data_IF_385916367565
#
_entry.id   IF_385916367565
#
_cell.length_a   1.000
_cell.length_b   1.000
_cell.length_c   1.000
_cell.angle_alpha   90.00
_cell.angle_beta   90.00
_cell.angle_gamma   90.00
#
_symmetry.space_group_name_H-M   'P 1'
#
loop_
_entity.id
_entity.type
_entity.pdbx_description
1 polymer ?
#
# COMPACT_ATOMS: atom_id res chain seq x y z
N UNK A 1 0.53 11.13 -26.27
CA UNK A 1 -0.19 10.75 -24.92
C UNK A 1 1.14 10.67 -24.16
N UNK A 2 1.20 11.31 -22.94
CA UNK A 2 2.51 11.31 -21.99
C UNK A 2 2.77 9.95 -21.57
N UNK A 3 3.59 9.13 -21.52
CA UNK A 3 3.90 8.33 -20.34
C UNK A 3 3.34 7.91 -19.22
N UNK A 4 3.01 6.99 -18.61
CA UNK A 4 2.17 7.18 -17.38
C UNK A 4 2.76 6.20 -16.51
N UNK A 5 3.36 6.36 -15.48
CA UNK A 5 3.74 5.49 -14.13
C UNK A 5 2.89 5.11 -13.20
N UNK A 6 3.09 4.09 -13.03
CA UNK A 6 1.91 3.06 -12.25
C UNK A 6 2.87 3.04 -11.23
N UNK A 7 2.23 3.38 -9.46
CA UNK A 7 2.47 2.40 -8.44
C UNK A 7 0.96 1.63 -7.85
N UNK A 8 1.50 0.74 -7.88
CA UNK A 8 0.24 -0.52 -7.46
C UNK A 8 0.54 -0.88 -5.87
N UNK A 9 -0.83 -0.71 -4.71
CA UNK A 9 -0.94 -0.99 -3.68
C UNK A 9 -2.54 -1.64 -3.54
N UNK A 10 -2.47 -2.35 -2.42
CA UNK A 10 -3.90 -2.61 -2.17
C UNK A 10 -4.28 -2.62 -0.74
N UNK A 11 -5.78 -1.76 -0.52
CA UNK A 11 -6.63 -1.61 1.11
C UNK A 11 -7.17 -2.52 1.37
N UNK A 12 -7.27 -3.74 1.19
CA UNK A 12 -7.92 -5.14 1.52
C UNK A 12 -6.74 -5.58 2.14
N UNK A 13 -7.24 -6.38 3.41
CA UNK A 13 -6.29 -7.37 4.35
C UNK A 13 -6.63 -8.45 4.57
N UNK A 14 -5.66 -9.18 4.89
CA UNK A 14 -6.43 -10.70 5.29
C UNK A 14 -7.26 -10.98 6.94
N UNK A 15 -7.98 -11.56 7.57
CA UNK A 15 -8.67 -11.59 8.75
C UNK A 15 -7.81 -11.61 9.65
N UNK A 16 -7.76 -10.78 10.94
CA UNK A 16 -6.94 -11.27 12.15
C UNK A 16 -7.33 -11.88 13.09
N UNK A 17 -6.76 -12.93 13.65
CA UNK A 17 -7.03 -13.54 14.85
C UNK A 17 -6.49 -13.03 16.07
N UNK A 18 -7.61 -12.07 16.94
CA UNK A 18 -6.98 -11.32 17.77
C UNK A 18 -6.16 -12.11 19.43
N UNK A 19 -6.63 -13.16 19.69
CA UNK A 19 -5.89 -13.72 20.39
C UNK A 19 -4.68 -14.37 20.10
N UNK A 20 -3.49 -14.20 19.01
CA UNK A 20 -2.54 -14.23 17.85
C UNK A 20 -1.88 -13.28 18.66
N UNK A 21 -2.30 -11.98 18.74
CA UNK A 21 -1.77 -10.83 18.97
C UNK A 21 -1.55 -10.30 19.87
N UNK A 22 -0.40 -10.93 20.29
CA UNK A 22 0.52 -10.68 21.28
C UNK A 22 1.83 -10.80 21.25
N UNK A 23 2.56 -10.24 22.06
CA UNK A 23 4.19 -9.99 21.87
C UNK A 23 4.71 -10.99 22.70
N UNK A 24 5.71 -11.32 22.26
CA UNK A 24 7.11 -11.81 23.64
C UNK A 24 7.04 -11.76 24.68
N UNK A 25 6.49 -10.20 25.01
CA UNK A 25 7.11 -10.00 26.45
C UNK A 25 5.35 -10.32 27.02
N UNK A 26 4.44 -10.64 26.35
CA UNK A 26 2.81 -10.77 26.85
C UNK A 26 1.72 -9.74 26.49
N UNK A 27 2.64 -8.66 26.14
CA UNK A 27 1.67 -7.51 25.57
C UNK A 27 0.65 -8.04 24.36
N UNK A 28 -0.78 -7.51 25.03
CA UNK A 28 -2.21 -7.85 24.37
C UNK A 28 -1.67 -6.42 23.39
N UNK A 29 -2.42 -6.65 21.80
CA UNK A 29 -2.41 -5.85 21.34
C UNK A 29 -3.97 -5.97 20.19
N UNK A 30 -4.77 -4.92 20.14
CA UNK A 30 -5.98 -5.31 18.90
C UNK A 30 -5.07 -4.93 17.61
N UNK A 31 -5.35 -6.21 16.67
CA UNK A 31 -5.26 -5.87 15.28
C UNK A 31 -5.60 -4.66 14.36
N UNK A 32 -6.60 -4.04 14.82
CA UNK A 32 -6.99 -3.05 13.83
C UNK A 32 -7.19 -1.29 14.93
N UNK A 33 -5.99 -1.41 16.14
CA UNK A 33 -6.06 -0.29 16.69
C UNK A 33 -3.98 -0.26 16.48
N UNK A 34 -3.73 1.30 15.51
CA UNK A 34 -2.41 1.21 15.49
C UNK A 34 -1.66 1.68 16.21
N UNK A 35 -0.82 0.93 16.89
CA UNK A 35 0.29 1.36 17.73
C UNK A 35 1.96 1.49 17.47
N UNK A 36 2.47 2.35 18.01
CA UNK A 36 3.82 2.05 17.80
C UNK A 36 4.53 1.77 19.30
N UNK A 37 5.30 0.40 19.09
CA UNK A 37 5.84 -0.03 20.59
C UNK A 37 7.53 -0.05 19.96
N UNK A 38 8.36 0.97 20.73
CA UNK A 38 9.64 1.02 20.29
C UNK A 38 9.71 1.59 18.64
N UNK A 39 10.18 0.69 18.06
CA UNK A 39 10.66 1.26 16.88
C UNK A 39 9.95 0.49 15.56
N UNK A 40 8.79 -0.12 16.14
CA UNK A 40 7.58 -1.02 15.44
C UNK A 40 6.49 -0.48 15.30
N UNK A 41 6.16 -0.19 14.39
CA UNK A 41 4.35 -0.13 14.04
C UNK A 41 4.08 -1.15 13.87
N UNK A 42 2.74 -1.69 14.64
CA UNK A 42 2.03 -2.50 14.87
C UNK A 42 0.41 -2.43 14.31
N UNK A 43 0.06 -3.03 13.39
CA UNK A 43 -1.28 -3.12 12.90
C UNK A 43 -1.73 -3.87 11.66
N UNK A 44 -2.77 -4.95 11.39
CA UNK A 44 -3.17 -5.44 10.12
C UNK A 44 -3.34 -4.64 9.29
N UNK A 45 -2.74 -4.27 8.16
CA UNK A 45 -2.31 -3.58 7.24
C UNK A 45 -1.18 -2.99 7.37
N UNK A 46 -0.53 -2.90 8.11
CA UNK A 46 0.85 -1.85 8.45
C UNK A 46 1.93 -1.82 7.32
N UNK A 47 2.76 -3.48 6.91
CA UNK A 47 3.08 -3.80 6.76
C UNK A 47 2.55 -4.09 5.20
N UNK A 48 1.15 -4.97 5.32
CA UNK A 48 0.93 -5.18 3.88
C UNK A 48 -0.61 -5.06 4.23
N UNK A 49 -0.99 -3.90 3.26
CA UNK A 49 -0.10 -3.22 2.45
C UNK A 49 -0.75 -1.62 2.29
N UNK A 50 -0.69 -1.01 3.17
CA UNK A 50 -1.44 0.15 3.86
C UNK A 50 -0.40 1.13 4.30
N UNK A 51 0.60 0.71 4.70
CA UNK A 51 2.53 1.06 4.83
C UNK A 51 2.58 1.93 3.27
N UNK A 52 2.55 0.73 2.25
CA UNK A 52 2.47 1.33 1.24
C UNK A 52 2.03 2.62 0.75
N UNK A 53 0.88 1.98 1.07
CA UNK A 53 0.05 3.28 0.13
C UNK A 53 0.33 4.93 0.87
N UNK A 54 0.62 4.91 1.95
CA UNK A 54 0.96 5.70 2.79
C UNK A 54 2.40 6.62 2.42
N UNK A 55 3.78 5.32 2.30
CA UNK A 55 4.52 5.96 1.97
C UNK A 55 4.53 6.43 0.14
N UNK A 56 3.67 5.97 -0.31
CA UNK A 56 3.54 6.21 -2.03
C UNK A 56 2.97 7.65 -2.17
N UNK A 57 2.16 7.87 -1.50
CA UNK A 57 1.55 9.30 -0.94
C UNK A 57 2.19 10.70 -0.45
N UNK A 58 2.65 9.72 0.39
CA UNK A 58 4.36 11.00 0.82
C UNK A 58 5.10 11.45 -0.03
N UNK A 59 5.32 10.20 -1.12
CA UNK A 59 6.35 10.35 -2.03
C UNK A 59 5.92 11.30 -3.04
N UNK A 60 4.55 11.09 -3.55
CA UNK A 60 3.99 11.84 -4.58
C UNK A 60 4.26 13.10 -4.06
N UNK A 61 3.90 13.80 -3.06
CA UNK A 61 3.53 14.65 -2.31
C UNK A 61 4.81 15.46 -1.92
N UNK A 62 6.37 14.95 -1.79
CA UNK A 62 7.49 15.31 -1.43
C UNK A 62 7.65 15.80 -3.38
N UNK A 63 7.66 15.37 -4.30
CA UNK A 63 7.87 15.58 -5.34
C UNK A 63 7.32 16.32 -6.50
N UNK A 64 5.66 16.38 -5.98
CA UNK A 64 5.02 17.88 -5.77
C UNK A 64 5.91 18.96 -5.22
N UNK A 65 5.72 19.12 -4.21
CA UNK A 65 6.61 20.39 -3.01
C UNK A 65 8.17 20.34 -3.65
N UNK A 66 8.58 19.52 -4.07
CA UNK A 66 9.73 19.93 -5.20
C UNK A 66 10.34 20.80 -5.80
N UNK A 67 9.00 21.20 -6.70
CA UNK A 67 8.77 22.01 -7.64
C UNK A 67 9.76 21.47 -9.21
N UNK A 68 9.94 20.24 -9.07
CA UNK A 68 10.96 19.28 -10.21
C UNK A 68 9.64 19.59 -11.33
N UNK A 69 10.12 19.32 -12.93
CA UNK A 69 9.84 19.10 -13.83
C UNK A 69 9.44 17.75 -13.75
N UNK A 70 7.92 17.06 -13.70
CA UNK A 70 7.09 15.92 -13.83
C UNK A 70 7.32 15.94 -15.21
N UNK A 71 7.83 14.90 -15.57
CA UNK A 71 7.75 14.49 -17.33
C UNK A 71 7.06 13.84 -17.42
N UNK A 72 5.94 12.83 -16.50
CA UNK A 72 5.15 11.71 -17.23
C UNK A 72 3.86 11.71 -15.56
N UNK A 73 3.01 11.41 -16.20
CA UNK A 73 2.04 11.34 -15.47
C UNK A 73 2.04 10.61 -14.15
N UNK A 74 2.40 10.23 -12.86
CA UNK A 74 2.43 9.50 -11.75
C UNK A 74 0.43 8.66 -10.96
N UNK A 75 0.62 7.28 -11.29
CA UNK A 75 -0.87 7.02 -10.77
C UNK A 75 -0.31 6.22 -10.01
N UNK A 76 -0.91 6.53 -8.62
CA UNK A 76 -1.43 5.47 -7.39
C UNK A 76 -2.48 4.68 -7.79
N UNK A 77 -2.52 3.50 -7.51
CA UNK A 77 -3.81 2.41 -8.12
C UNK A 77 -3.73 1.86 -6.85
N UNK A 78 -4.89 1.57 -5.94
CA UNK A 78 -5.13 0.83 -4.76
C UNK A 78 -6.04 0.01 -5.06
N UNK A 79 -5.85 -1.25 -4.99
CA UNK A 79 -7.44 -2.21 -5.19
C UNK A 79 -7.25 -2.81 -4.02
N UNK A 80 -8.28 -3.44 -4.03
CA UNK A 80 -9.39 -3.55 -2.65
C UNK A 80 -10.06 -4.98 -2.65
N UNK A 81 -9.22 -5.84 -3.49
CA UNK A 81 -9.39 -7.74 -3.52
C UNK A 81 -8.27 -8.78 -3.57
N UNK A 82 -6.68 -7.75 -3.54
CA UNK A 82 -5.84 -8.27 -3.62
C UNK A 82 -5.44 -9.71 -2.93
N UNK A 83 -6.09 -9.55 -1.71
CA UNK A 83 -5.99 -10.55 -0.62
C UNK A 83 -6.82 -12.31 -0.76
N UNK A 84 -7.66 -11.63 -1.68
CA UNK A 84 -8.71 -12.73 -2.35
C UNK A 84 -8.65 -13.11 -3.98
N UNK A 85 -7.52 -12.25 -5.01
CA UNK A 85 -7.61 -13.28 -5.89
C UNK A 85 -7.32 -11.67 -6.85
N UNK A 86 -7.85 -10.71 -6.74
CA UNK A 86 -7.46 -9.60 -7.33
C UNK A 86 -8.51 -9.54 -8.37
N UNK A 87 -9.91 -9.86 -8.48
CA UNK A 87 -10.58 -9.29 -8.91
C UNK A 87 -10.74 -7.50 -9.47
N UNK A 88 -10.65 -6.93 -8.50
CA UNK A 88 -11.24 -5.38 -8.45
C UNK A 88 -9.88 -5.20 -8.87
N UNK A 89 -8.48 -5.43 -9.55
CA UNK A 89 -7.57 -4.71 -10.66
C UNK A 89 -8.29 -5.57 -12.07
N UNK A 90 -8.99 -6.65 -11.86
CA UNK A 90 -9.38 -6.90 -13.23
C UNK A 90 -10.37 -6.28 -13.55
N UNK A 91 -11.28 -5.83 -12.87
CA UNK A 91 -12.40 -4.59 -12.60
C UNK A 91 -11.60 -3.23 -13.70
N UNK A 92 -10.59 -2.72 -12.89
CA UNK A 92 -9.83 -1.56 -13.59
C UNK A 92 -9.59 -1.82 -14.95
N UNK A 93 -8.61 -2.90 -15.09
CA UNK A 93 -7.92 -3.04 -16.10
C UNK A 93 -8.69 -3.22 -17.88
N UNK A 94 -9.92 -3.47 -17.28
CA UNK A 94 -10.90 -4.03 -18.58
C UNK A 94 -11.61 -2.16 -18.90
N UNK A 95 -11.23 -1.26 -17.95
CA UNK A 95 -12.34 0.10 -18.45
C UNK A 95 -11.10 1.17 -18.41
N UNK A 96 -9.99 0.99 -17.81
CA UNK A 96 -8.68 1.91 -17.87
C UNK A 96 -7.86 1.58 -18.69
N UNK A 97 -7.06 2.66 -19.60
CA UNK A 97 -5.50 2.04 -20.14
C UNK A 97 -4.60 2.16 -18.36
N UNK A 98 -3.80 1.17 -18.66
CA UNK A 98 -2.98 0.83 -17.38
C UNK A 98 -1.73 1.66 -17.89
N UNK A 99 -0.99 1.95 -16.64
CA UNK A 99 0.50 2.71 -17.09
C UNK A 99 1.49 1.85 -17.56
N UNK A 100 2.05 2.93 -18.35
CA UNK A 100 3.13 2.01 -19.08
C UNK A 100 4.35 1.24 -18.81
N UNK A 101 4.86 1.97 -17.37
CA UNK A 101 5.56 1.25 -16.36
C UNK A 101 5.19 1.46 -14.69
N UNK A 102 5.06 0.52 -14.25
CA UNK A 102 4.25 0.06 -13.17
C UNK A 102 5.21 -0.59 -11.76
N UNK A 103 5.40 -0.43 -10.84
CA UNK A 103 5.97 -0.89 -9.86
C UNK A 103 4.60 -1.23 -8.87
N UNK A 104 4.84 -2.57 -8.15
CA UNK A 104 4.05 -2.92 -7.09
C UNK A 104 5.25 -2.86 -5.29
N UNK A 105 4.48 -2.07 -4.55
CA UNK A 105 5.08 -1.55 -3.17
C UNK A 105 4.45 -2.66 -2.14
N UNK A 106 4.05 -4.16 -2.59
CA UNK A 106 3.54 -5.41 -1.85
C UNK A 106 4.53 -6.30 -1.69
N UNK A 107 6.09 -6.02 -1.27
CA UNK A 107 6.68 -6.90 -1.01
C UNK A 107 7.65 -6.13 -0.15
N UNK A 108 8.87 -7.55 0.60
CA UNK A 108 10.11 -6.66 1.02
C UNK A 108 10.66 -6.11 0.46
N UNK A 109 11.63 -5.04 0.46
CA UNK A 109 12.93 -4.37 0.07
C UNK A 109 13.71 -5.32 0.07
N UNK A 110 14.14 -5.74 -1.09
CA UNK A 110 15.50 -6.48 -1.10
C UNK A 110 16.59 -6.70 -0.30
#
# INVERSE_FOLDING_TARGET
MNESFGIYTHGDVVPADKAKWILEDGTQLDPYQMQIIGDKIYGRGTEDDKGSIVAALFAMKAVQESGLEVKRDVRLIIETTEEIGGSGFKYYKARHPIPKFNVVLDNLYP
#
